data_IF_291649031002
#
_entry.id   IF_291649031002
#
_cell.length_a   1.000
_cell.length_b   1.000
_cell.length_c   1.000
_cell.angle_alpha   90.00
_cell.angle_beta   90.00
_cell.angle_gamma   90.00
#
_symmetry.space_group_name_H-M   'P 1'
#
loop_
_entity.id
_entity.type
_entity.pdbx_description
1 polymer ?
#
# COMPACT_ATOMS: atom_id res chain seq x y z
N UNK A 1 -31.79 12.41 -0.30
CA UNK A 1 -31.28 11.10 -1.23
C UNK A 1 -30.25 10.05 -0.21
N UNK A 2 -30.87 9.18 0.28
CA UNK A 2 -30.31 8.04 1.01
C UNK A 2 -29.83 7.42 0.04
N UNK A 3 -28.35 7.18 0.07
CA UNK A 3 -27.64 6.03 -0.70
C UNK A 3 -28.39 4.21 -0.11
N UNK A 4 -29.07 3.97 -0.99
CA UNK A 4 -29.78 2.75 0.02
C UNK A 4 -28.71 1.66 -0.97
N UNK A 5 -27.95 1.40 -1.52
CA UNK A 5 -26.99 0.52 -2.07
C UNK A 5 -25.68 0.14 -1.51
N UNK A 6 -25.25 1.44 -0.59
CA UNK A 6 -24.09 0.92 0.27
C UNK A 6 -23.07 0.50 -0.38
N UNK A 7 -22.50 0.23 -1.69
CA UNK A 7 -21.69 -0.74 -1.74
C UNK A 7 -20.56 0.40 -2.53
N UNK A 8 -20.30 2.02 -2.52
CA UNK A 8 -19.67 2.75 -2.47
C UNK A 8 -19.48 3.76 -2.01
N UNK A 9 -18.40 4.68 -1.22
CA UNK A 9 -16.95 4.30 -0.57
C UNK A 9 -17.14 2.65 -0.21
N UNK A 10 -16.02 2.00 -0.74
CA UNK A 10 -16.42 0.40 -0.16
C UNK A 10 -15.42 0.67 1.64
N UNK A 11 -15.18 2.00 1.91
CA UNK A 11 -14.90 2.78 3.58
C UNK A 11 -15.53 3.42 3.33
N UNK A 12 -16.13 3.69 5.22
CA UNK A 12 -16.96 5.03 4.96
C UNK A 12 -16.17 6.18 3.96
N UNK A 13 -16.57 7.14 4.14
CA UNK A 13 -17.16 8.63 3.69
C UNK A 13 -15.82 9.44 4.15
N UNK A 14 -15.45 9.12 5.73
CA UNK A 14 -14.60 10.27 6.28
C UNK A 14 -13.14 9.46 6.23
N UNK A 15 -12.93 8.20 5.72
CA UNK A 15 -11.81 7.36 5.80
C UNK A 15 -11.23 7.99 4.14
N UNK A 16 -10.37 8.59 3.71
CA UNK A 16 -9.54 8.77 2.25
C UNK A 16 -8.68 7.88 2.34
N UNK A 17 -8.41 7.26 1.32
CA UNK A 17 -7.11 6.24 0.76
C UNK A 17 -7.08 6.56 -0.79
N UNK A 18 -5.86 6.27 -1.01
CA UNK A 18 -5.67 6.33 -2.43
C UNK A 18 -5.05 5.28 -2.83
N UNK A 19 -4.84 5.12 -4.11
CA UNK A 19 -4.34 4.05 -5.52
C UNK A 19 -4.23 2.53 -4.42
N UNK A 20 -5.59 2.09 -4.22
CA UNK A 20 -5.91 0.55 -3.37
C UNK A 20 -5.57 -0.46 -4.75
N UNK A 21 -4.54 -1.58 -4.40
CA UNK A 21 -4.33 -2.78 -5.14
C UNK A 21 -5.26 -3.77 -4.26
N UNK A 22 -5.66 -4.58 -4.86
CA UNK A 22 -6.18 -6.09 -4.26
C UNK A 22 -5.87 -7.12 -4.80
N UNK A 23 -5.12 -7.97 -3.58
CA UNK A 23 -5.09 -8.99 -4.12
C UNK A 23 -5.65 -10.27 -3.05
N UNK A 24 -6.31 -11.49 -3.48
CA UNK A 24 -6.83 -12.63 -2.62
C UNK A 24 -5.33 -13.49 -1.83
N UNK A 25 -5.44 -13.44 -0.88
CA UNK A 25 -4.57 -14.26 -0.08
C UNK A 25 -4.62 -15.54 -0.10
N UNK A 26 -3.72 -16.58 0.39
CA UNK A 26 -3.97 -17.65 0.57
C UNK A 26 -4.87 -18.36 1.70
N UNK A 27 -5.23 -17.69 2.69
CA UNK A 27 -5.77 -18.00 3.74
C UNK A 27 -7.36 -17.14 3.14
N UNK A 28 -7.54 -16.65 1.95
CA UNK A 28 -8.78 -16.57 1.54
C UNK A 28 -9.72 -15.57 2.16
N UNK A 29 -7.92 -14.14 3.00
CA UNK A 29 -8.63 -12.85 2.88
C UNK A 29 -7.73 -12.24 1.78
N UNK A 30 -8.79 -11.03 1.84
CA UNK A 30 -8.39 -9.46 0.69
C UNK A 30 -7.46 -8.39 1.44
N UNK A 31 -6.45 -8.76 1.13
CA UNK A 31 -5.48 -7.60 1.18
C UNK A 31 -5.89 -6.62 0.19
N UNK A 32 -6.30 -5.38 0.93
CA UNK A 32 -6.09 -4.12 -0.37
C UNK A 32 -4.82 -3.32 0.67
N UNK A 33 -3.81 -2.82 -0.14
CA UNK A 33 -2.39 -2.24 0.40
C UNK A 33 -3.34 -0.89 -0.51
N UNK A 34 -2.73 0.12 0.42
CA UNK A 34 -3.58 1.85 -0.25
C UNK A 34 -2.54 2.79 1.10
N UNK A 35 -2.57 3.93 0.11
CA UNK A 35 -1.48 4.87 0.89
C UNK A 35 -3.32 5.53 1.58
N UNK A 36 -3.18 5.89 3.16
CA UNK A 36 -4.24 6.53 3.71
C UNK A 36 -3.36 7.81 3.92
N UNK A 37 -4.46 8.69 3.68
CA UNK A 37 -4.08 10.41 3.28
C UNK A 37 -4.77 10.79 4.52
N UNK A 38 -4.35 10.91 5.62
CA UNK A 38 -4.78 11.79 6.66
C UNK A 38 -5.37 13.00 5.97
N UNK A 39 -6.39 12.94 5.34
CA UNK A 39 -6.46 14.71 4.52
C UNK A 39 -6.97 15.24 5.19
N UNK A 40 -7.02 16.82 5.56
CA UNK A 40 -7.83 17.45 5.86
C UNK A 40 -8.38 18.00 4.31
N UNK A 41 -9.34 18.47 4.21
CA UNK A 41 -9.83 19.01 2.76
C UNK A 41 -9.30 19.93 1.51
N UNK A 42 -8.04 20.90 2.94
CA UNK A 42 -7.42 21.75 2.02
C UNK A 42 -5.85 20.76 1.45
N UNK A 43 -5.85 19.67 1.18
CA UNK A 43 -4.57 19.24 1.43
C UNK A 43 -4.83 18.29 -0.26
N UNK A 44 -6.29 18.22 -0.83
CA UNK A 44 -6.61 17.40 -2.23
C UNK A 44 -6.11 18.08 -3.18
N UNK A 45 -6.10 19.23 -3.42
CA UNK A 45 -5.20 19.88 -4.53
C UNK A 45 -3.74 20.53 -4.95
N UNK A 46 -2.89 20.05 -3.57
CA UNK A 46 -1.76 20.08 -3.37
C UNK A 46 -0.89 19.05 -3.87
N UNK A 47 -0.29 19.84 -4.93
CA UNK A 47 1.37 19.09 -4.74
C UNK A 47 2.60 19.20 -4.20
N UNK A 48 2.41 20.40 -3.16
CA UNK A 48 3.54 20.59 -2.59
C UNK A 48 4.05 19.69 -1.89
N UNK A 49 5.99 19.77 -1.58
CA UNK A 49 6.32 18.66 -1.05
C UNK A 49 5.64 18.60 0.29
N UNK A 50 5.30 20.22 1.20
CA UNK A 50 5.32 19.88 2.77
C UNK A 50 4.14 19.22 2.80
N UNK A 51 3.25 19.03 2.04
CA UNK A 51 1.87 18.85 2.22
C UNK A 51 2.34 16.89 1.79
N UNK A 52 3.05 16.61 1.44
CA UNK A 52 3.56 15.12 0.70
C UNK A 52 4.11 14.73 1.88
N UNK A 53 5.12 15.84 2.69
CA UNK A 53 5.86 15.43 4.29
C UNK A 53 5.10 15.05 4.93
N UNK A 54 3.61 15.97 5.47
CA UNK A 54 2.54 15.95 6.23
C UNK A 54 1.86 14.66 6.21
N UNK A 55 1.50 14.07 5.04
CA UNK A 55 1.02 12.69 4.71
C UNK A 55 1.79 11.99 4.99
N UNK A 56 3.08 11.68 5.73
CA UNK A 56 4.11 11.10 6.18
C UNK A 56 4.35 9.70 6.13
N UNK A 57 4.43 8.62 5.01
CA UNK A 57 4.01 7.46 4.92
C UNK A 57 4.14 6.22 5.86
N UNK A 58 2.23 5.64 5.74
CA UNK A 58 1.89 5.07 6.58
C UNK A 58 1.06 3.97 5.31
N UNK A 59 2.36 3.51 4.94
CA UNK A 59 1.33 2.54 3.82
C UNK A 59 0.85 1.79 5.17
N UNK A 60 -1.17 1.64 4.58
CA UNK A 60 -1.72 0.79 5.12
C UNK A 60 -2.36 -0.30 4.19
N UNK A 61 -1.97 -1.15 4.75
CA UNK A 61 -2.98 -2.60 4.56
C UNK A 61 -3.87 -2.40 5.49
N UNK A 62 -4.84 -2.80 4.54
CA UNK A 62 -5.89 -2.55 5.02
C UNK A 62 -7.16 -4.31 4.42
N UNK A 63 -7.15 -5.26 5.29
CA UNK A 63 -7.54 -6.58 5.27
C UNK A 63 -9.02 -6.73 5.29
N UNK A 64 -9.96 -6.62 4.15
CA UNK A 64 -11.17 -7.24 4.29
C UNK A 64 -11.28 -8.77 4.99
N UNK A 65 -11.66 -9.05 6.00
CA UNK A 65 -12.23 -10.56 6.13
C UNK A 65 -13.43 -10.52 6.55
N UNK A 66 -14.37 -11.06 6.03
CA UNK A 66 -16.11 -10.97 6.23
C UNK A 66 -16.42 -9.88 6.69
N UNK A 67 -15.83 -9.12 6.48
CA UNK A 67 -16.56 -7.45 6.97
C UNK A 67 -15.73 -6.96 7.89
N UNK A 68 -14.73 -7.38 8.73
CA UNK A 68 -14.20 -6.59 9.86
C UNK A 68 -12.78 -6.08 8.29
N UNK A 69 -12.61 -4.42 8.96
CA UNK A 69 -11.92 -3.88 8.27
C UNK A 69 -10.93 -3.11 9.67
N UNK A 70 -9.51 -3.84 9.28
CA UNK A 70 -8.20 -3.13 10.48
C UNK A 70 -7.50 -2.43 10.01
N UNK A 71 -6.78 -1.68 10.78
CA UNK A 71 -5.54 -0.22 10.22
C UNK A 71 -4.64 -0.86 10.44
N UNK A 72 -3.81 -1.49 9.77
CA UNK A 72 -2.66 -1.97 10.43
C UNK A 72 -1.10 -1.32 9.86
N UNK A 73 -0.21 -0.92 10.79
CA UNK A 73 1.17 -0.55 10.87
C UNK A 73 2.37 -1.37 10.41
N UNK A 74 2.71 -1.38 9.13
CA UNK A 74 3.81 -2.16 8.88
C UNK A 74 4.87 -1.88 7.95
N UNK A 75 4.43 -0.34 8.10
CA UNK A 75 5.64 0.60 7.23
C UNK A 75 6.44 1.72 7.66
N UNK A 76 6.38 1.81 9.28
CA UNK A 76 7.07 3.01 9.85
C UNK A 76 8.27 2.57 9.98
N UNK A 77 8.83 1.46 9.91
CA UNK A 77 10.18 1.15 9.89
C UNK A 77 10.99 1.61 8.83
N UNK A 78 10.38 1.28 7.39
CA UNK A 78 10.79 1.09 6.38
C UNK A 78 11.06 2.96 6.09
N UNK A 79 10.27 3.30 6.39
CA UNK A 79 9.64 4.83 6.24
C UNK A 79 10.85 5.85 7.51
N UNK A 80 11.27 5.26 8.09
CA UNK A 80 11.93 5.88 9.59
C UNK A 80 13.32 5.50 9.05
N UNK A 81 13.94 4.48 8.24
CA UNK A 81 15.60 4.27 8.02
C UNK A 81 16.48 4.95 7.01
N UNK A 82 15.46 6.06 6.55
CA UNK A 82 16.03 6.79 5.63
C UNK A 82 15.96 8.44 6.23
N UNK A 83 16.92 9.57 6.18
CA UNK A 83 16.58 11.06 6.78
C UNK A 83 17.05 11.45 5.18
N UNK A 84 16.06 12.07 4.58
CA UNK A 84 14.92 12.25 5.21
C UNK A 84 13.80 11.11 4.98
N UNK A 85 12.72 10.63 5.92
CA UNK A 85 12.13 9.70 5.44
C UNK A 85 11.55 9.50 3.75
N UNK A 86 11.90 9.02 3.25
CA UNK A 86 11.34 8.24 2.16
C UNK A 86 10.03 8.16 1.56
N UNK A 87 9.43 9.01 0.98
CA UNK A 87 7.85 8.92 0.96
C UNK A 87 8.20 7.32 0.15
N UNK A 88 7.09 6.43 -0.20
CA UNK A 88 6.94 5.41 -0.77
C UNK A 88 5.21 5.60 -1.52
N UNK A 89 4.74 5.44 -2.52
CA UNK A 89 3.42 5.42 -3.23
C UNK A 89 3.05 4.16 -4.09
N UNK A 90 1.81 3.78 -3.95
CA UNK A 90 1.24 3.38 -4.76
C UNK A 90 1.32 1.82 -4.34
N UNK A 91 1.15 1.19 -3.39
CA UNK A 91 1.69 0.38 -2.97
C UNK A 91 0.62 -1.43 -3.52
N UNK A 92 1.66 -1.97 -4.19
CA UNK A 92 1.10 -3.39 -4.62
C UNK A 92 1.47 -4.40 -2.93
N UNK A 93 0.76 -5.60 -2.86
CA UNK A 93 1.56 -6.35 -2.18
C UNK A 93 0.71 -8.15 -2.76
N UNK A 94 1.47 -8.76 -2.62
CA UNK A 94 1.32 -10.70 -3.26
C UNK A 94 1.94 -11.26 -2.25
N UNK A 95 1.41 -12.39 -1.94
CA UNK A 95 1.64 -13.83 -1.38
C UNK A 95 2.78 -14.90 -2.15
N UNK A 96 3.86 -14.92 -1.97
CA UNK A 96 4.54 -16.09 -2.39
C UNK A 96 5.51 -17.04 -1.75
N UNK A 97 6.05 -18.02 -2.44
CA UNK A 97 6.98 -19.01 -1.76
C UNK A 97 6.94 -18.56 0.03
N UNK A 98 5.51 -18.51 0.72
CA UNK A 98 5.22 -18.55 1.80
C UNK A 98 6.13 -17.18 2.43
N UNK A 99 6.00 -16.25 2.16
CA UNK A 99 6.41 -15.05 2.23
C UNK A 99 5.46 -13.87 1.51
N UNK A 100 5.40 -12.78 2.17
CA UNK A 100 4.17 -11.58 1.73
C UNK A 100 5.13 -10.64 1.07
N UNK A 101 4.66 -10.12 0.00
CA UNK A 101 5.71 -8.54 -0.48
C UNK A 101 5.11 -7.61 -0.57
N UNK A 102 5.63 -6.21 -0.06
CA UNK A 102 5.36 -5.19 -0.14
C UNK A 102 5.99 -4.72 -0.90
N UNK A 103 5.45 -4.26 -2.57
CA UNK A 103 6.00 -3.29 -3.71
C UNK A 103 5.73 -1.88 -3.65
N UNK A 104 6.46 -0.72 -3.84
CA UNK A 104 6.22 0.35 -3.55
C UNK A 104 7.42 1.22 -4.68
N UNK A 105 7.11 2.47 -5.12
CA UNK A 105 8.07 3.34 -5.74
C UNK A 105 7.80 4.25 -4.63
N UNK A 106 8.77 5.05 -5.17
CA UNK A 106 9.73 6.27 -4.12
C UNK A 106 9.29 7.49 -4.72
N UNK A 107 9.08 8.47 -4.08
CA UNK A 107 9.69 10.14 -4.23
C UNK A 107 10.38 10.59 -5.34
N UNK A 108 11.82 9.48 -5.23
CA UNK A 108 12.90 9.54 -5.97
C UNK A 108 13.05 9.01 -7.65
N UNK A 109 11.58 8.58 -8.34
CA UNK A 109 11.46 7.42 -9.32
C UNK A 109 12.14 6.11 -8.95
N UNK A 110 12.56 5.96 -7.73
CA UNK A 110 12.99 4.52 -7.04
C UNK A 110 12.05 3.60 -7.00
N UNK A 111 11.88 2.01 -7.23
CA UNK A 111 11.03 1.47 -6.35
C UNK A 111 11.78 0.17 -5.98
N UNK A 112 10.78 -0.26 -5.18
CA UNK A 112 11.89 -1.64 -4.01
C UNK A 112 10.55 -2.40 -3.65
N UNK A 113 10.98 -3.41 -2.70
CA UNK A 113 10.22 -4.24 -2.21
C UNK A 113 10.76 -4.31 -0.86
N UNK A 114 9.87 -4.72 -0.16
CA UNK A 114 10.07 -5.35 1.41
C UNK A 114 9.29 -6.81 1.47
N UNK A 115 9.89 -7.28 3.04
CA UNK A 115 8.73 -8.87 3.12
C UNK A 115 8.60 -8.87 4.21
N UNK A 116 7.43 -9.77 4.59
CA UNK A 116 6.78 -10.04 5.81
C UNK A 116 6.30 -11.22 5.86
N UNK A 117 5.87 -12.03 6.95
CA UNK A 117 5.69 -13.52 7.76
C UNK A 117 4.16 -13.38 7.50
N UNK A 118 3.25 -12.20 6.88
CA UNK A 118 2.07 -11.76 7.38
C UNK A 118 1.48 -11.13 5.90
N UNK A 119 0.54 -11.10 5.63
CA UNK A 119 -0.24 -9.94 4.51
C UNK A 119 -0.12 -8.92 5.47
N UNK A 120 -0.16 -8.87 6.55
CA UNK A 120 -0.16 -7.47 7.69
C UNK A 120 0.76 -7.01 7.97
N UNK A 121 1.85 -7.60 7.59
CA UNK A 121 3.74 -7.03 8.31
C UNK A 121 3.76 -7.74 9.59
N UNK A 122 4.74 -7.46 10.19
CA UNK A 122 5.95 -5.82 9.73
C UNK A 122 6.34 -6.52 8.32
N UNK A 123 6.55 -5.29 7.21
CA UNK A 123 7.05 -5.67 6.59
C UNK A 123 8.69 -5.06 6.45
N UNK A 124 9.91 -5.87 6.42
CA UNK A 124 10.94 -5.66 6.66
C UNK A 124 12.34 -5.43 5.54
N UNK A 125 13.21 -5.31 5.51
CA UNK A 125 14.05 -5.73 4.91
C UNK A 125 14.17 -4.89 3.13
N UNK A 126 13.67 -3.57 3.27
CA UNK A 126 13.71 -3.29 1.84
C UNK A 126 14.81 -3.28 0.33
N UNK A 127 14.37 -4.26 -0.66
CA UNK A 127 15.02 -4.50 -1.54
C UNK A 127 14.96 -3.34 -2.56
N UNK A 128 16.28 -2.86 -3.35
CA UNK A 128 15.92 -2.12 -3.99
C UNK A 128 15.77 -2.75 -5.56
N UNK A 129 14.68 -2.32 -6.41
CA UNK A 129 14.70 -2.95 -7.99
C UNK A 129 15.46 -2.31 -8.61
N UNK A 130 16.24 -2.78 -9.62
CA UNK A 130 16.75 -2.08 -10.83
C UNK A 130 15.47 -1.70 -11.62
N UNK A 131 14.41 -0.90 -11.02
CA UNK A 131 13.23 -0.45 -12.00
C UNK A 131 13.50 1.31 -11.84
N UNK A 132 12.66 1.88 -12.37
CA UNK A 132 12.32 3.38 -12.40
C UNK A 132 11.30 3.75 -13.16
N UNK A 133 10.07 4.18 -11.70
CA UNK A 133 8.87 4.20 -12.48
C UNK A 133 7.99 4.63 -11.21
N UNK A 134 7.13 4.54 -11.33
CA UNK A 134 5.76 4.99 -10.10
C UNK A 134 4.87 3.86 -10.51
N UNK A 135 3.99 3.71 -9.46
CA UNK A 135 2.92 2.34 -9.82
C UNK A 135 3.24 0.91 -9.96
N UNK A 136 3.71 0.44 -8.82
CA UNK A 136 3.95 -0.68 -9.50
C UNK A 136 2.90 -1.54 -9.19
N UNK A 137 2.68 -3.06 -10.30
CA UNK A 137 1.71 -3.78 -10.26
C UNK A 137 2.47 -5.12 -10.49
N UNK A 138 2.39 -5.78 -9.85
CA UNK A 138 2.15 -7.40 -9.38
C UNK A 138 1.84 -8.41 -9.80
N UNK A 139 2.33 -9.79 -10.63
CA UNK A 139 1.14 -10.38 -10.99
C UNK A 139 2.26 -12.13 -11.36
N UNK A 140 1.52 -12.81 -10.35
CA UNK A 140 2.44 -14.03 -10.57
C UNK A 140 1.52 -15.19 -11.34
N UNK A 141 1.94 -15.82 -12.56
CA UNK A 141 0.88 -16.39 -13.83
C UNK A 141 1.23 -17.82 -12.64
N UNK A 142 0.31 -18.71 -13.38
CA UNK A 142 0.24 -20.33 -12.74
C UNK A 142 1.40 -21.01 -12.90
N UNK A 143 2.22 -20.61 -13.58
CA UNK A 143 3.79 -21.40 -13.68
C UNK A 143 4.35 -21.01 -12.68
N UNK A 144 4.12 -19.88 -11.72
CA UNK A 144 5.13 -19.34 -10.25
C UNK A 144 5.84 -18.47 -11.15
N UNK A 145 5.59 -18.16 -12.26
CA UNK A 145 6.99 -17.06 -12.79
C UNK A 145 6.17 -15.46 -12.43
N UNK A 146 6.79 -14.81 -11.72
CA UNK A 146 6.17 -12.91 -11.27
C UNK A 146 6.73 -12.12 -12.62
N UNK A 147 5.67 -11.62 -12.32
CA UNK A 147 5.70 -10.30 -13.66
C UNK A 147 5.90 -8.72 -12.89
N UNK A 148 6.66 -8.34 -12.89
CA UNK A 148 6.36 -6.75 -12.61
C UNK A 148 6.17 -5.39 -13.64
N UNK A 149 5.36 -4.49 -13.28
CA UNK A 149 5.10 -3.67 -14.48
C UNK A 149 4.63 -2.34 -13.76
#
# INVERSE_FOLDING_TARGET
MEHSNGRNPVLPPNIHIADPEAHMMPDGSFSQVTWPRTIEPSDISSHDQATKERAQARAMTYIKQHGLVERFRGFEELASSSDPPRLLFAPDAIAANGRHYLYFCCSDDTEGFATGDSPKGPFTNPVRLPATGIDPAIFIDRDGQAYYF
#
